data_IF_070376649041
#
_entry.id   IF_070376649041
#
_cell.length_a   1.000
_cell.length_b   1.000
_cell.length_c   1.000
_cell.angle_alpha   90.00
_cell.angle_beta   90.00
_cell.angle_gamma   90.00
#
_symmetry.space_group_name_H-M   'P 1'
#
loop_
_entity.id
_entity.type
_entity.pdbx_description
1 polymer ?
#
# COMPACT_ATOMS: atom_id res chain seq x y z
N UNK A 1 -8.43 -9.97 10.45
CA UNK A 1 -7.75 -9.31 10.03
C UNK A 1 -6.69 -9.70 10.73
N UNK A 2 -6.51 -8.93 12.35
CA UNK A 2 -5.04 -8.45 12.65
C UNK A 2 -5.06 -9.79 13.33
N UNK A 3 -5.76 -10.53 13.97
CA UNK A 3 -5.40 -11.58 14.27
C UNK A 3 -4.69 -12.88 13.84
N UNK A 4 -4.22 -13.62 14.68
CA UNK A 4 -3.27 -14.91 14.09
C UNK A 4 -3.71 -15.74 12.95
N UNK A 5 -5.06 -15.90 12.44
CA UNK A 5 -5.35 -16.81 11.81
C UNK A 5 -6.81 -15.86 11.06
N UNK A 6 -6.45 -14.02 10.98
CA UNK A 6 -7.48 -13.42 10.53
C UNK A 6 -7.71 -13.01 8.99
N UNK A 7 -6.45 -14.12 8.51
CA UNK A 7 -6.52 -13.75 7.43
C UNK A 7 -6.38 -14.81 6.37
N UNK A 8 -6.47 -15.83 7.01
CA UNK A 8 -6.94 -17.24 6.71
C UNK A 8 -8.45 -17.51 6.19
N UNK A 9 -8.98 -16.58 7.53
CA UNK A 9 -10.89 -16.68 8.04
C UNK A 9 -11.35 -15.36 6.88
N UNK A 10 -10.53 -14.17 5.98
CA UNK A 10 -10.96 -13.55 5.63
C UNK A 10 -10.60 -14.26 3.98
N UNK A 11 -10.24 -15.08 3.77
CA UNK A 11 -9.66 -16.01 2.64
C UNK A 11 -10.75 -16.40 2.15
N UNK A 12 -11.52 -17.19 3.13
CA UNK A 12 -12.70 -18.00 2.64
C UNK A 12 -14.10 -17.56 1.77
N UNK A 13 -14.04 -15.84 2.07
CA UNK A 13 -14.87 -15.38 1.24
C UNK A 13 -14.26 -14.09 0.48
N UNK A 14 -12.95 -13.42 0.82
CA UNK A 14 -12.82 -12.82 -0.10
C UNK A 14 -11.28 -12.90 -0.66
N UNK A 15 -11.34 -12.39 -1.78
CA UNK A 15 -10.12 -12.36 -2.76
C UNK A 15 -8.83 -11.60 -2.56
N UNK A 16 -9.40 -10.34 -1.68
CA UNK A 16 -8.57 -8.83 -1.62
C UNK A 16 -8.69 -8.45 -0.21
N UNK A 17 -7.76 -7.61 0.24
CA UNK A 17 -7.73 -7.01 1.32
C UNK A 17 -7.70 -5.01 1.02
N UNK A 18 -8.63 -3.98 1.23
CA UNK A 18 -8.37 -2.61 0.85
C UNK A 18 -8.08 -1.69 2.11
N UNK A 19 -6.98 -1.92 2.70
CA UNK A 19 -6.59 -0.92 4.07
C UNK A 19 -6.43 0.28 3.32
N UNK A 20 -6.85 1.38 4.69
CA UNK A 20 -5.76 2.37 4.89
C UNK A 20 -4.44 2.27 4.62
N UNK A 21 -4.10 2.96 3.70
CA UNK A 21 -2.31 2.99 3.19
C UNK A 21 -1.34 3.22 4.57
N UNK A 22 -2.04 3.85 5.18
CA UNK A 22 -1.01 3.89 7.26
C UNK A 22 -1.07 2.82 7.56
N UNK A 23 -1.72 1.36 7.26
CA UNK A 23 -1.88 0.27 7.54
C UNK A 23 -0.50 -0.68 7.34
N UNK A 24 -0.21 -0.14 5.94
CA UNK A 24 0.74 -0.95 5.03
C UNK A 24 2.47 -0.36 5.05
N UNK A 25 2.26 1.26 5.32
CA UNK A 25 3.39 1.89 5.82
C UNK A 25 3.25 2.75 6.93
N UNK A 26 3.21 2.84 8.11
CA UNK A 26 3.20 3.60 9.25
C UNK A 26 3.48 5.10 8.81
N UNK A 27 2.69 6.06 9.36
CA UNK A 27 2.69 7.54 9.52
C UNK A 27 3.52 8.14 9.84
N UNK A 28 4.45 7.15 11.14
CA UNK A 28 5.62 7.42 12.00
C UNK A 28 6.69 7.21 11.05
N UNK A 29 6.42 6.67 10.49
CA UNK A 29 7.79 6.17 9.18
C UNK A 29 8.65 7.85 9.03
N UNK A 30 9.63 7.83 8.45
CA UNK A 30 10.58 9.16 8.34
C UNK A 30 11.68 8.73 6.67
N UNK A 31 11.96 9.23 6.21
CA UNK A 31 12.83 8.97 5.18
C UNK A 31 14.37 8.70 5.59
N UNK A 32 14.21 7.14 4.92
CA UNK A 32 15.23 6.69 5.14
C UNK A 32 14.63 5.34 6.34
N UNK A 33 13.88 5.58 6.91
CA UNK A 33 13.49 4.38 8.18
C UNK A 33 11.65 4.07 8.24
N UNK A 34 11.36 3.25 6.96
CA UNK A 34 10.54 2.94 6.90
C UNK A 34 9.61 1.91 7.83
N UNK A 35 8.34 1.84 8.56
CA UNK A 35 7.90 0.97 9.79
C UNK A 35 6.97 0.26 8.58
N UNK A 36 7.18 -1.05 7.23
CA UNK A 36 6.49 -1.46 6.80
C UNK A 36 5.99 -2.65 7.84
N UNK A 37 4.43 -2.69 7.55
CA UNK A 37 3.71 -3.16 8.46
C UNK A 37 3.45 -4.97 7.77
N UNK A 38 3.56 -6.23 8.59
CA UNK A 38 3.90 -7.09 8.36
C UNK A 38 2.14 -7.94 7.10
N UNK A 39 1.27 -6.64 6.92
CA UNK A 39 0.36 -7.00 6.78
C UNK A 39 0.28 -7.25 5.34
N UNK A 40 0.79 -7.07 4.09
CA UNK A 40 1.44 -7.30 3.32
C UNK A 40 1.64 -9.16 2.77
N UNK A 41 2.72 -9.55 3.02
CA UNK A 41 3.12 -10.76 3.78
C UNK A 41 2.21 -11.35 3.72
N UNK A 42 1.34 -11.22 5.30
CA UNK A 42 0.36 -12.44 5.72
C UNK A 42 -0.94 -12.32 5.10
N UNK A 43 -1.11 -11.11 4.20
CA UNK A 43 -2.26 -11.84 2.81
C UNK A 43 -1.81 -12.42 1.84
N UNK A 44 -1.10 -12.11 1.70
CA UNK A 44 -0.24 -12.56 0.68
C UNK A 44 -0.15 -14.42 0.48
N UNK A 45 0.86 -14.55 1.87
CA UNK A 45 0.72 -16.00 2.50
C UNK A 45 -0.96 -16.59 2.14
N UNK A 46 -2.07 -15.67 2.98
CA UNK A 46 -2.83 -16.45 2.64
C UNK A 46 -4.06 -16.50 1.10
N UNK A 47 -3.63 -15.85 0.41
CA UNK A 47 -3.79 -16.02 -1.26
C UNK A 47 -4.53 -14.68 -1.38
N UNK A 48 -3.99 -13.61 -0.55
CA UNK A 48 -5.22 -12.48 -1.05
C UNK A 48 -3.99 -11.62 -1.49
N UNK A 49 -4.92 -10.51 -2.36
CA UNK A 49 -4.04 -9.45 -3.30
C UNK A 49 -4.63 -8.35 -2.26
N UNK A 50 -4.00 -7.21 -2.03
CA UNK A 50 -3.64 -5.98 -1.24
C UNK A 50 -3.98 -4.79 -2.38
N UNK A 51 -4.84 -4.05 -2.18
CA UNK A 51 -5.13 -2.46 -2.75
C UNK A 51 -5.32 -1.51 -1.67
N UNK A 52 -4.68 -0.52 -1.47
CA UNK A 52 -4.34 0.77 -0.23
C UNK A 52 -5.01 1.46 -1.00
N UNK A 53 -5.91 2.25 0.17
CA UNK A 53 -6.64 3.71 -0.02
C UNK A 53 -5.75 4.91 0.95
N UNK A 54 -6.20 5.59 0.69
CA UNK A 54 -6.46 6.36 -0.63
C UNK A 54 -4.95 7.21 -1.20
N UNK A 55 -4.73 7.61 -1.84
CA UNK A 55 -3.11 7.69 -3.38
C UNK A 55 -3.36 9.05 -3.26
N UNK A 56 -3.13 10.28 -2.74
CA UNK A 56 -3.51 11.45 -2.71
C UNK A 56 -1.91 12.57 -3.39
N UNK A 57 -2.48 13.27 -4.22
CA UNK A 57 -0.84 14.12 -4.32
C UNK A 57 -1.69 15.79 -3.86
N UNK A 58 -2.61 16.06 -3.56
CA UNK A 58 -2.78 17.36 -2.83
C UNK A 58 -1.91 17.43 -1.41
N UNK A 59 -1.77 18.85 -1.66
CA UNK A 59 -1.03 19.54 -0.45
C UNK A 59 -1.22 18.69 0.99
N UNK A 60 -0.12 18.27 1.95
CA UNK A 60 -0.52 17.70 2.53
C UNK A 60 -0.87 16.43 2.40
N UNK A 61 -1.15 15.78 1.79
CA UNK A 61 -1.42 14.10 1.95
C UNK A 61 -0.63 13.71 1.49
N UNK A 62 0.68 13.63 0.84
CA UNK A 62 2.09 13.04 0.61
C UNK A 62 2.53 12.88 2.23
N UNK A 63 2.59 11.22 2.92
CA UNK A 63 3.06 11.27 3.88
C UNK A 63 4.90 11.86 4.22
N UNK A 64 5.03 12.40 4.93
CA UNK A 64 6.81 12.59 5.30
C UNK A 64 7.60 11.88 5.32
N UNK A 65 7.50 10.72 5.00
CA UNK A 65 8.34 9.96 4.69
C UNK A 65 8.76 9.49 3.17
N UNK A 66 7.25 9.75 2.83
CA UNK A 66 7.47 9.88 0.78
C UNK A 66 8.59 11.45 0.34
N UNK A 67 8.85 11.21 -0.81
CA UNK A 67 9.27 12.39 -1.36
C UNK A 67 8.43 13.46 -1.63
N UNK A 68 7.88 12.73 -2.70
CA UNK A 68 6.14 13.24 -3.54
C UNK A 68 5.18 12.14 -3.88
N UNK A 69 4.62 12.42 -4.82
CA UNK A 69 3.18 11.01 -5.04
C UNK A 69 4.13 10.00 -5.60
N UNK A 70 5.26 10.55 -6.35
CA UNK A 70 5.71 9.09 -6.99
C UNK A 70 6.50 8.46 -6.22
N UNK A 71 7.24 8.83 -5.44
CA UNK A 71 8.04 8.09 -4.44
C UNK A 71 7.17 7.67 -3.52
N UNK A 72 5.80 8.26 -3.37
CA UNK A 72 5.03 7.31 -2.56
C UNK A 72 4.27 6.18 -3.24
N UNK A 73 4.21 6.44 -4.13
CA UNK A 73 3.38 5.08 -5.12
C UNK A 73 5.15 4.33 -5.25
N UNK A 74 6.35 4.30 -5.90
CA UNK A 74 7.64 3.47 -5.67
C UNK A 74 7.52 2.48 -4.21
N UNK A 75 7.47 2.90 -2.92
CA UNK A 75 7.39 3.07 -1.76
C UNK A 75 6.64 1.78 -1.44
N UNK A 76 5.10 1.90 -2.02
CA UNK A 76 4.05 0.71 -1.99
C UNK A 76 3.82 -0.24 -2.71
N UNK A 77 4.44 0.12 -3.95
CA UNK A 77 4.48 -0.68 -4.83
C UNK A 77 5.75 -1.80 -4.81
N UNK A 78 6.80 -1.15 -4.61
CA UNK A 78 8.06 -1.76 -5.06
C UNK A 78 8.79 -2.05 -3.19
N UNK A 79 8.66 -1.52 -2.42
CA UNK A 79 8.78 -2.04 -1.10
C UNK A 79 7.93 -2.47 -0.28
N UNK A 80 6.66 -2.25 -0.21
CA UNK A 80 5.61 -3.07 0.78
C UNK A 80 4.76 -3.77 -0.20
N UNK A 81 5.59 -4.13 -1.55
CA UNK A 81 4.49 -4.85 -2.26
C UNK A 81 3.25 -4.70 -2.60
N UNK A 82 2.50 -3.84 -3.30
CA UNK A 82 1.36 -3.55 -2.83
C UNK A 82 0.58 -4.34 -4.17
N UNK A 83 -0.43 -5.05 -4.59
CA UNK A 83 -0.26 -5.53 -5.53
C UNK A 83 -1.34 -4.46 -6.66
N UNK A 84 -1.83 -3.52 -5.71
CA UNK A 84 -2.68 -2.18 -6.45
C UNK A 84 -2.92 -1.18 -5.40
N UNK A 85 -3.69 -0.25 -5.64
CA UNK A 85 -4.04 0.81 -5.19
C UNK A 85 -4.72 1.77 -5.71
N UNK A 86 -5.68 2.43 -4.75
CA UNK A 86 -6.61 3.63 -4.81
C UNK A 86 -5.87 5.00 -4.82
N UNK A 87 -6.07 5.85 -6.37
CA UNK A 87 -6.15 6.82 -6.06
C UNK A 87 -6.63 7.83 -6.88
N UNK A 88 -6.99 8.99 -5.95
CA UNK A 88 -7.87 10.18 -7.53
C UNK A 88 -7.03 10.49 -8.67
N UNK A 89 -5.80 10.46 -8.57
CA UNK A 89 -5.09 10.57 -9.76
C UNK A 89 -4.44 9.61 -10.78
N UNK A 90 -5.21 9.03 -11.32
CA UNK A 90 -5.36 7.75 -12.05
C UNK A 90 -4.58 7.97 -13.01
N UNK A 91 -4.42 9.32 -13.42
CA UNK A 91 -3.03 9.43 -14.65
C UNK A 91 -1.97 9.65 -14.58
N UNK A 92 -1.91 9.47 -13.22
CA UNK A 92 -0.12 9.94 -12.68
C UNK A 92 0.18 8.64 -12.22
N UNK A 93 -0.89 7.84 -11.77
CA UNK A 93 -0.26 6.27 -11.65
C UNK A 93 -0.33 5.52 -12.81
N UNK A 94 -1.03 5.45 -13.80
CA UNK A 94 -0.50 4.95 -14.98
C UNK A 94 0.49 5.02 -15.39
N UNK A 95 0.88 6.27 -15.55
CA UNK A 95 2.33 7.03 -16.20
C UNK A 95 3.51 6.20 -15.60
N UNK A 96 3.20 6.86 -13.89
CA UNK A 96 4.54 5.68 -12.77
C UNK A 96 4.40 4.98 -13.00
N UNK A 97 3.97 3.73 -13.65
CA UNK A 97 4.21 2.57 -13.61
C UNK A 97 4.50 1.88 -15.09
N UNK A 98 3.81 2.52 -15.92
CA UNK A 98 4.54 2.76 -17.46
C UNK A 98 6.04 2.60 -17.52
N UNK A 99 6.48 4.03 -16.72
CA UNK A 99 7.55 3.99 -16.74
C UNK A 99 8.50 3.19 -16.02
N UNK A 100 8.35 2.27 -15.14
CA UNK A 100 8.90 2.58 -14.14
C UNK A 100 8.77 0.25 -14.29
N UNK A 101 8.46 -0.52 -15.89
CA UNK A 101 8.54 -1.59 -15.54
C UNK A 101 9.14 -2.05 -16.37
#
# INVERSE_FOLDING_TARGET
MFEADGMNTLAEFADGIGPEKGLVISRSSSRGNLEISPLVDRAHAAGLQVHPYTYRMDAGQVPSYAEDFEDLLRLHYFEADVDGLFTDFPDRAVRFLQANQ
#
